data_IF_131692487932
#
_entry.id   IF_131692487932
#
_cell.length_a   1.000
_cell.length_b   1.000
_cell.length_c   1.000
_cell.angle_alpha   90.00
_cell.angle_beta   90.00
_cell.angle_gamma   90.00
#
_symmetry.space_group_name_H-M   'P 1'
#
loop_
_entity.id
_entity.type
_entity.pdbx_description
1 polymer ?
#
# COMPACT_ATOMS: atom_id res chain seq x y z
N UNK A 1 7.52 7.90 -6.89
CA UNK A 1 7.62 7.85 -5.74
C UNK A 1 8.11 6.21 -5.74
N UNK A 2 9.11 5.88 -5.15
CA UNK A 2 9.81 4.74 -4.60
C UNK A 2 8.82 4.00 -3.73
N UNK A 3 9.44 2.93 -3.43
CA UNK A 3 8.68 2.40 -2.19
C UNK A 3 9.50 2.68 -0.83
N UNK A 4 10.70 3.41 -0.61
CA UNK A 4 11.28 3.82 0.07
C UNK A 4 10.55 5.32 0.39
N UNK A 5 10.77 6.01 -0.71
CA UNK A 5 9.63 6.97 -0.57
C UNK A 5 8.12 7.16 -0.18
N UNK A 6 8.11 6.08 -0.40
CA UNK A 6 6.03 5.56 0.13
C UNK A 6 6.37 5.43 1.54
N UNK A 7 7.42 4.39 2.10
CA UNK A 7 7.39 4.45 3.15
C UNK A 7 8.02 5.48 4.51
N UNK A 8 8.44 6.50 3.91
CA UNK A 8 8.44 7.40 4.39
C UNK A 8 7.74 8.51 4.78
N UNK A 9 6.85 8.64 3.67
CA UNK A 9 5.38 8.92 3.41
C UNK A 9 4.28 9.10 4.52
N UNK A 10 4.03 7.41 4.54
CA UNK A 10 3.07 6.99 5.64
C UNK A 10 3.69 6.91 7.03
N UNK A 11 4.95 6.73 7.27
CA UNK A 11 5.48 7.27 8.59
C UNK A 11 5.31 8.34 9.23
N UNK A 12 5.42 9.46 8.02
CA UNK A 12 5.34 11.07 8.25
C UNK A 12 3.80 11.30 8.52
N UNK A 13 3.03 10.54 7.97
CA UNK A 13 1.75 10.42 8.13
C UNK A 13 0.82 10.20 8.91
N UNK A 14 1.94 9.46 10.19
CA UNK A 14 1.70 8.39 11.56
C UNK A 14 0.53 7.50 10.93
N UNK A 15 0.48 6.76 9.58
CA UNK A 15 -0.16 5.41 9.46
C UNK A 15 0.59 4.26 10.05
N UNK A 16 -0.58 3.61 10.80
CA UNK A 16 -0.47 1.99 11.62
C UNK A 16 0.50 1.44 10.84
N UNK A 17 1.59 1.16 11.15
CA UNK A 17 2.30 -0.16 10.55
C UNK A 17 1.07 -1.45 10.34
N UNK A 18 0.46 -1.64 10.82
CA UNK A 18 -0.38 -3.07 11.19
C UNK A 18 -1.17 -3.03 10.01
N UNK A 19 -1.51 -1.86 9.48
CA UNK A 19 -2.21 -1.95 7.85
C UNK A 19 -1.73 -1.67 7.17
N UNK A 20 -0.39 -2.05 6.95
CA UNK A 20 0.69 -2.35 5.34
C UNK A 20 1.77 -2.71 5.60
N UNK A 21 1.74 -3.56 4.01
CA UNK A 21 3.46 -4.23 4.21
C UNK A 21 4.02 -4.10 2.86
N UNK A 22 5.45 -3.35 3.11
CA UNK A 22 5.98 -2.82 1.87
C UNK A 22 7.30 -4.04 1.67
N UNK A 23 6.96 -4.86 0.30
CA UNK A 23 7.84 -5.76 0.34
C UNK A 23 7.50 -6.92 0.63
N UNK A 24 6.45 -7.59 -0.35
CA UNK A 24 5.96 -8.84 0.48
C UNK A 24 4.66 -8.47 0.88
N UNK A 25 4.25 -10.10 1.74
CA UNK A 25 2.87 -9.61 2.37
C UNK A 25 2.59 -10.31 3.30
N UNK A 26 1.58 -9.67 4.18
CA UNK A 26 1.24 -10.36 5.43
C UNK A 26 -0.39 -10.28 5.70
N UNK A 27 -0.62 -11.41 6.51
CA UNK A 27 -1.73 -11.13 6.15
C UNK A 27 -2.86 -10.02 7.04
N UNK A 28 -3.69 -8.92 6.41
CA UNK A 28 -5.29 -8.25 6.93
C UNK A 28 -3.75 -6.67 6.58
N UNK A 29 -3.43 -6.82 5.72
CA UNK A 29 -2.40 -5.80 5.61
C UNK A 29 -2.85 -5.45 3.97
N UNK A 30 -2.54 -4.03 3.45
CA UNK A 30 -2.48 -3.45 2.18
C UNK A 30 -1.55 -3.93 1.95
N UNK A 31 -0.71 -4.73 0.66
CA UNK A 31 0.53 -4.96 0.71
C UNK A 31 1.13 -4.41 -0.91
N UNK A 32 2.15 -4.21 -0.67
CA UNK A 32 3.14 -3.86 -2.09
C UNK A 32 3.97 -4.46 -2.55
N UNK A 33 4.28 -5.50 -3.90
CA UNK A 33 5.18 -6.45 -3.69
C UNK A 33 5.86 -6.42 -5.23
N UNK A 34 7.31 -6.31 -5.66
CA UNK A 34 7.67 -6.84 -6.91
C UNK A 34 7.52 -7.59 -6.82
N UNK A 35 7.19 -8.30 -8.78
CA UNK A 35 7.53 -9.68 -9.07
C UNK A 35 8.29 -9.46 -9.84
N UNK A 36 8.27 -11.00 -10.92
CA UNK A 36 9.30 -10.68 -12.21
C UNK A 36 8.72 -9.98 -13.17
N UNK A 37 7.28 -9.51 -13.41
CA UNK A 37 6.94 -9.09 -14.41
C UNK A 37 5.96 -7.43 -14.08
N UNK A 38 7.12 -7.01 -12.86
CA UNK A 38 6.36 -5.48 -12.67
C UNK A 38 5.90 -5.32 -11.19
N UNK A 39 5.04 -4.89 -10.92
CA UNK A 39 4.68 -4.60 -8.89
C UNK A 39 3.21 -5.18 -8.89
N UNK A 40 2.78 -5.62 -7.90
CA UNK A 40 1.53 -5.83 -7.10
C UNK A 40 1.09 -4.87 -6.60
N UNK A 41 -0.18 -4.79 -6.16
CA UNK A 41 -0.79 -3.97 -4.93
C UNK A 41 -2.45 -4.71 -4.62
N UNK A 42 -2.31 -5.16 -3.21
CA UNK A 42 -2.94 -5.78 -2.99
C UNK A 42 -3.58 -6.15 -1.39
N UNK A 43 -4.28 -6.31 -0.58
CA UNK A 43 -4.91 -6.76 0.71
C UNK A 43 -4.49 -8.33 0.58
N UNK A 44 -4.11 -8.69 1.64
CA UNK A 44 -3.85 -9.79 2.10
C UNK A 44 -4.93 -10.36 3.24
N UNK A 45 -5.67 -11.28 2.64
CA UNK A 45 -6.62 -11.97 3.64
C UNK A 45 -6.43 -13.59 3.95
N UNK A 46 -6.22 -13.99 4.57
CA UNK A 46 -6.04 -15.66 4.96
C UNK A 46 -5.14 -16.24 3.62
N UNK A 47 -4.17 -15.50 3.66
CA UNK A 47 -2.77 -15.74 2.36
C UNK A 47 -3.59 -15.58 1.09
N UNK A 48 -4.76 -14.89 0.71
CA UNK A 48 -5.16 -14.78 -0.71
C UNK A 48 -4.66 -13.22 -0.83
N UNK A 49 -4.75 -13.36 -2.20
CA UNK A 49 -4.80 -11.81 -2.44
C UNK A 49 -5.90 -11.34 -2.87
N UNK A 50 -6.29 -10.15 -2.35
CA UNK A 50 -7.49 -9.73 -2.81
C UNK A 50 -7.76 -8.42 -2.96
N UNK A 51 -8.00 -7.89 -4.24
CA UNK A 51 -8.28 -6.99 -5.11
C UNK A 51 -7.55 -6.31 -5.61
N UNK A 52 -6.68 -7.77 -6.04
CA UNK A 52 -5.12 -7.38 -6.74
C UNK A 52 -5.27 -6.46 -8.25
N UNK A 53 -4.54 -5.57 -8.11
CA UNK A 53 -3.69 -4.73 -9.03
C UNK A 53 -2.22 -5.00 -9.47
N UNK A 54 -2.31 -4.80 -10.60
CA UNK A 54 -0.70 -5.06 -11.04
C UNK A 54 -0.24 -3.58 -12.08
N UNK A 55 0.98 -3.61 -11.88
CA UNK A 55 1.86 -2.12 -12.33
C UNK A 55 2.86 -2.35 -13.07
N UNK A 56 2.99 -2.01 -14.14
CA UNK A 56 4.77 -2.06 -14.70
C UNK A 56 5.90 -1.55 -13.97
N UNK A 57 5.21 -0.25 -13.37
CA UNK A 57 6.54 0.29 -12.76
C UNK A 57 6.30 0.57 -11.63
N UNK A 58 7.74 0.73 -10.35
CA UNK A 58 7.06 1.28 -9.10
C UNK A 58 6.35 2.18 -8.76
N UNK A 59 6.39 3.62 -9.61
CA UNK A 59 5.61 4.85 -9.44
C UNK A 59 4.25 4.88 -9.36
N UNK A 60 3.78 3.84 -10.64
CA UNK A 60 2.45 3.67 -10.21
C UNK A 60 1.72 2.96 -9.20
N UNK A 61 3.06 1.71 -8.58
CA UNK A 61 2.03 0.46 -7.43
C UNK A 61 2.55 1.19 -6.34
N UNK A 62 2.81 2.28 -6.05
CA UNK A 62 2.85 3.18 -4.84
C UNK A 62 2.30 4.39 -4.98
N UNK A 63 2.08 4.75 -5.77
CA UNK A 63 1.07 5.57 -6.38
C UNK A 63 -0.20 5.26 -5.52
N UNK A 64 -0.95 3.95 -6.75
CA UNK A 64 -1.79 2.74 -6.15
C UNK A 64 -1.62 2.76 -4.50
N UNK A 65 -0.91 2.50 -3.89
CA UNK A 65 -0.87 2.50 -2.70
C UNK A 65 -0.95 3.15 -1.65
N UNK A 66 -0.50 4.19 -2.12
CA UNK A 66 -1.15 5.32 -1.40
C UNK A 66 -2.52 5.91 -1.40
N UNK A 67 -2.99 6.05 -2.61
CA UNK A 67 -4.02 6.26 -2.74
C UNK A 67 -5.28 4.90 -1.80
N UNK A 68 -4.88 3.91 -1.26
CA UNK A 68 -5.48 2.94 -0.79
C UNK A 68 -5.30 2.99 0.50
N UNK A 69 -4.03 3.56 0.65
CA UNK A 69 -3.85 3.95 2.34
C UNK A 69 -4.82 5.23 2.80
N UNK A 70 -4.83 6.23 1.67
CA UNK A 70 -5.27 7.20 2.09
C UNK A 70 -6.85 7.24 2.18
N UNK A 71 -8.08 6.35 1.47
CA UNK A 71 -9.21 5.88 1.60
C UNK A 71 -9.41 5.12 3.17
N UNK A 72 -7.97 4.42 3.49
CA UNK A 72 -8.25 3.24 4.39
C UNK A 72 -8.18 4.32 5.62
N UNK A 73 -7.32 5.21 5.74
CA UNK A 73 -6.96 6.37 7.09
C UNK A 73 -8.30 7.23 7.00
N UNK A 74 -9.58 7.77 5.61
CA UNK A 74 -10.69 8.04 6.00
C UNK A 74 -11.32 7.61 6.39
N UNK A 75 -11.57 6.33 6.18
CA UNK A 75 -12.52 5.40 6.58
C UNK A 75 -12.68 5.14 8.33
N UNK A 76 -11.04 4.58 8.51
CA UNK A 76 -10.79 4.52 10.01
C UNK A 76 -10.90 5.42 11.37
N UNK A 77 -10.40 6.35 10.19
CA UNK A 77 -10.18 7.51 11.85
C UNK A 77 -11.53 8.89 10.85
N UNK A 78 -11.62 9.22 10.02
CA UNK A 78 -11.93 10.05 9.57
C UNK A 78 -11.19 11.64 9.00
N UNK A 79 -9.76 10.87 8.83
CA UNK A 79 -8.68 11.54 7.91
C UNK A 79 -8.47 11.73 6.58
N UNK A 80 -7.94 13.19 6.70
CA UNK A 80 -7.94 13.30 5.09
C UNK A 80 -6.90 14.27 4.83
N UNK A 81 -5.76 13.55 4.28
CA UNK A 81 -4.75 14.03 3.83
C UNK A 81 -4.73 15.03 3.00
N UNK A 82 -3.63 16.43 2.21
CA UNK A 82 -3.65 16.50 1.75
C UNK A 82 -2.78 15.95 0.08
N UNK A 83 -3.31 16.62 -0.39
CA UNK A 83 -2.67 16.37 -1.95
C UNK A 83 -1.30 16.61 -2.22
#
# INVERSE_FOLDING_TARGET
>A
MTVQELSTFLKEHLVPAKFYKIGGSHNNRICIEQTEDGWEVFFSEKKEKVGLMRYEDENSACMSMKNEMRKLMESVYGLTWAR
#
